data_IF_562052472810
#
_entry.id   IF_562052472810
#
_cell.length_a   1.000
_cell.length_b   1.000
_cell.length_c   1.000
_cell.angle_alpha   90.00
_cell.angle_beta   90.00
_cell.angle_gamma   90.00
#
_symmetry.space_group_name_H-M   'P 1'
#
loop_
_entity.id
_entity.type
_entity.pdbx_description
1 polymer ?
#
# COMPACT_ATOMS: atom_id res chain seq x y z
N UNK A 1 2.10 17.67 -13.67
CA UNK A 1 2.50 18.81 -13.12
C UNK A 1 3.32 19.58 -12.46
N UNK A 2 4.09 20.93 -12.29
CA UNK A 2 4.60 21.10 -11.67
C UNK A 2 3.90 21.29 -9.92
N UNK A 3 4.93 20.81 -8.97
CA UNK A 3 4.24 21.34 -7.18
C UNK A 3 3.73 22.55 -7.19
N UNK A 4 2.46 22.51 -6.52
CA UNK A 4 1.57 23.98 -6.32
C UNK A 4 2.52 24.46 -5.07
N UNK A 5 3.57 24.11 -4.51
CA UNK A 5 4.44 25.01 -3.06
C UNK A 5 6.13 24.61 -3.47
N UNK A 6 6.84 25.54 -3.29
CA UNK A 6 8.11 25.39 -3.39
C UNK A 6 8.37 24.74 -2.63
N UNK A 7 10.02 24.06 -2.64
CA UNK A 7 10.70 23.40 -1.48
C UNK A 7 10.46 23.93 -0.44
N UNK A 8 11.28 25.36 -0.14
CA UNK A 8 10.93 26.44 1.01
C UNK A 8 10.06 26.50 1.41
N UNK A 9 8.57 26.76 1.13
CA UNK A 9 7.29 27.22 1.63
C UNK A 9 6.86 24.90 1.98
N UNK A 10 7.63 24.08 1.52
CA UNK A 10 7.50 23.00 1.95
C UNK A 10 7.92 22.59 3.44
N UNK A 11 9.56 23.75 3.23
CA UNK A 11 9.86 23.08 4.93
C UNK A 11 9.17 24.14 5.68
N UNK A 12 9.19 25.03 5.63
CA UNK A 12 8.14 25.85 6.48
C UNK A 12 6.95 25.42 6.61
N UNK A 13 5.84 24.72 6.13
CA UNK A 13 4.93 23.77 6.82
C UNK A 13 5.23 22.89 7.25
N UNK A 14 6.41 22.07 7.05
CA UNK A 14 7.20 21.33 8.34
C UNK A 14 7.07 21.67 9.36
N UNK A 15 7.61 23.08 9.78
CA UNK A 15 7.51 23.18 10.84
C UNK A 15 6.10 24.00 11.96
N UNK A 16 5.16 23.77 10.88
CA UNK A 16 3.71 24.07 11.74
C UNK A 16 3.44 23.00 12.90
N UNK A 17 3.57 23.47 13.90
CA UNK A 17 2.86 22.42 14.91
C UNK A 17 1.69 22.86 15.79
N UNK A 18 1.09 23.91 15.61
CA UNK A 18 -0.42 24.25 15.79
C UNK A 18 -1.43 23.73 15.38
N UNK A 19 -2.51 23.43 16.07
CA UNK A 19 -3.50 22.31 15.63
C UNK A 19 -4.31 23.15 13.86
N UNK A 20 -4.39 24.92 14.66
CA UNK A 20 -5.07 25.68 13.92
C UNK A 20 -4.46 25.85 12.10
N UNK A 21 -2.76 25.57 12.12
CA UNK A 21 -2.28 25.79 11.21
C UNK A 21 -2.44 24.33 10.24
N UNK A 22 -2.46 23.66 11.16
CA UNK A 22 -2.72 21.95 10.80
C UNK A 22 -3.42 21.68 9.81
N UNK A 23 -5.22 22.51 10.21
CA UNK A 23 -6.42 22.43 9.36
C UNK A 23 -6.35 23.14 8.83
N UNK A 24 -5.82 24.42 8.56
CA UNK A 24 -5.49 25.41 7.16
C UNK A 24 -4.83 24.43 6.50
N UNK A 25 -3.94 24.12 6.45
CA UNK A 25 -2.77 22.85 5.67
C UNK A 25 -3.83 21.96 4.67
N UNK A 26 -5.03 21.52 5.66
CA UNK A 26 -5.50 20.39 5.45
C UNK A 26 -6.67 20.77 4.41
N UNK A 27 -7.14 21.64 4.55
CA UNK A 27 -7.99 22.44 3.58
C UNK A 27 -7.67 23.19 2.49
N UNK A 28 -6.48 23.15 2.76
CA UNK A 28 -6.18 23.74 0.81
C UNK A 28 -5.76 22.53 0.58
N UNK A 29 -5.22 21.46 0.69
CA UNK A 29 -4.83 19.87 0.64
C UNK A 29 -6.03 19.21 -0.25
N UNK A 30 -7.01 19.90 0.06
CA UNK A 30 -7.98 19.14 0.18
C UNK A 30 -9.30 19.65 -1.37
N UNK A 31 -8.75 21.27 -1.05
CA UNK A 31 -9.19 21.93 -2.32
C UNK A 31 -8.19 21.81 -3.75
N UNK A 32 -7.26 21.21 -3.27
CA UNK A 32 -6.16 20.55 -4.39
C UNK A 32 -6.60 19.34 -4.61
N UNK A 33 -6.85 18.62 -3.71
CA UNK A 33 -7.29 16.84 -4.17
C UNK A 33 -8.54 16.96 -4.94
N UNK A 34 -9.84 18.04 -4.69
CA UNK A 34 -11.26 18.09 -5.09
C UNK A 34 -10.84 18.37 -6.53
N UNK A 35 -10.03 19.68 -6.56
CA UNK A 35 -10.14 20.24 -8.21
C UNK A 35 -9.62 19.35 -9.19
N UNK A 36 -8.74 17.99 -8.76
CA UNK A 36 -8.07 17.59 -9.99
C UNK A 36 -8.77 16.16 -9.78
N UNK A 37 -9.51 15.40 -8.65
CA UNK A 37 -10.38 14.47 -8.90
C UNK A 37 -11.49 14.46 -8.83
N UNK A 38 -12.19 15.91 -8.74
CA UNK A 38 -13.64 15.63 -7.58
C UNK A 38 -13.86 14.35 -6.61
N UNK A 39 -15.24 13.62 -6.82
CA UNK A 39 -15.31 12.81 -6.42
C UNK A 39 -14.27 11.32 -6.13
N UNK A 40 -13.49 11.41 -6.97
CA UNK A 40 -12.73 9.74 -7.24
C UNK A 40 -11.73 9.61 -6.17
N UNK A 41 -12.13 7.97 -5.68
CA UNK A 41 -11.26 7.53 -4.70
C UNK A 41 -10.89 6.04 -5.67
N UNK A 42 -9.45 5.29 -5.15
CA UNK A 42 -9.19 4.39 -5.80
C UNK A 42 -8.95 3.31 -4.82
N UNK A 43 -9.46 2.51 -4.66
CA UNK A 43 -9.36 1.63 -3.71
C UNK A 43 -8.75 0.09 -3.82
N UNK A 44 -7.52 0.04 -2.76
CA UNK A 44 -6.78 -1.05 -3.24
C UNK A 44 -7.04 -2.41 -2.37
N UNK A 45 -7.02 -3.59 -2.45
CA UNK A 45 -6.18 -4.52 -2.07
C UNK A 45 -5.35 -5.38 -2.14
N UNK A 46 -4.82 -6.06 -1.28
CA UNK A 46 -3.45 -7.13 -1.76
C UNK A 46 -3.33 -8.45 -0.96
N UNK A 47 -2.81 -9.17 -1.87
CA UNK A 47 -2.15 -10.76 -1.23
C UNK A 47 -0.93 -10.40 -1.36
N UNK A 48 -0.48 -11.09 0.02
CA UNK A 48 1.06 -11.70 0.21
C UNK A 48 1.21 -12.87 -0.75
N UNK A 49 1.29 -12.64 -1.88
CA UNK A 49 1.47 -14.16 -2.71
C UNK A 49 2.76 -14.44 -2.38
N UNK A 50 3.61 -14.20 -1.84
CA UNK A 50 4.57 -15.15 -1.19
C UNK A 50 5.59 -14.06 -0.44
N UNK A 51 6.18 -14.98 0.97
CA UNK A 51 5.68 -14.31 2.20
C UNK A 51 7.36 -14.99 3.30
N UNK A 52 7.78 -14.22 3.86
CA UNK A 52 9.08 -14.31 4.72
C UNK A 52 10.50 -14.68 3.81
N UNK A 53 11.52 -14.56 4.73
CA UNK A 53 12.81 -15.56 4.28
C UNK A 53 13.52 -14.39 3.55
N UNK A 54 12.99 -12.99 3.06
CA UNK A 54 13.60 -11.93 2.25
C UNK A 54 14.90 -11.56 2.63
N UNK A 55 16.33 -11.90 1.33
CA UNK A 55 17.45 -11.32 1.25
C UNK A 55 18.07 -10.40 1.81
N UNK A 56 17.00 -9.11 1.69
CA UNK A 56 17.29 -8.06 2.17
C UNK A 56 16.78 -7.30 3.10
N UNK A 57 18.15 -6.02 3.85
CA UNK A 57 17.96 -6.16 5.04
C UNK A 57 17.17 -4.60 5.40
N UNK A 58 16.28 -4.38 4.99
CA UNK A 58 15.54 -3.35 5.25
C UNK A 58 14.75 -3.09 6.36
N UNK A 59 15.59 -2.15 7.09
CA UNK A 59 15.37 -1.78 8.64
C UNK A 59 13.91 -2.06 9.62
N UNK A 60 12.71 -1.50 8.69
CA UNK A 60 11.53 -1.78 8.96
C UNK A 60 10.71 -2.65 8.52
N UNK A 61 11.31 -4.25 7.73
CA UNK A 61 10.88 -5.09 7.54
C UNK A 61 10.71 -6.30 8.11
N UNK A 62 9.75 -7.13 8.77
CA UNK A 62 9.55 -8.15 9.09
C UNK A 62 9.55 -9.25 8.23
N UNK A 63 9.62 -9.16 7.58
CA UNK A 63 10.04 -10.24 6.32
C UNK A 63 11.43 -10.61 6.23
N UNK A 64 12.11 -9.62 6.46
CA UNK A 64 13.92 -9.42 6.10
C UNK A 64 14.52 -11.09 7.20
N UNK A 65 15.21 -11.64 6.43
CA UNK A 65 15.76 -12.85 6.86
C UNK A 65 16.81 -12.15 8.32
N UNK A 66 16.89 -11.18 7.90
CA UNK A 66 17.93 -10.55 9.14
C UNK A 66 16.98 -9.88 10.08
N UNK A 67 16.00 -9.77 10.50
CA UNK A 67 14.92 -9.39 11.15
C UNK A 67 15.02 -10.67 12.10
N UNK A 68 14.70 -10.57 13.60
CA UNK A 68 14.31 -11.43 14.18
C UNK A 68 12.24 -11.64 14.50
N UNK A 69 11.79 -10.21 14.09
CA UNK A 69 10.40 -9.96 14.53
C UNK A 69 9.84 -11.79 13.72
N UNK A 70 8.66 -11.95 14.26
CA UNK A 70 8.16 -13.07 13.52
C UNK A 70 7.04 -12.85 12.61
N UNK A 71 7.06 -13.32 11.49
CA UNK A 71 6.61 -13.27 10.17
C UNK A 71 5.99 -14.36 9.75
N UNK A 72 4.79 -14.29 8.98
CA UNK A 72 4.53 -15.30 7.84
C UNK A 72 5.39 -15.75 6.98
N UNK A 73 5.68 -17.06 7.07
CA UNK A 73 6.58 -17.68 5.77
C UNK A 73 5.73 -18.46 5.21
N UNK A 74 5.99 -18.45 4.09
CA UNK A 74 5.26 -20.24 2.83
C UNK A 74 5.66 -19.46 1.60
N UNK A 75 5.78 -20.81 0.35
CA UNK A 75 6.02 -20.54 -0.83
C UNK A 75 5.12 -19.33 -1.36
N UNK A 76 5.47 -19.40 -2.67
CA UNK A 76 5.00 -18.49 -3.80
C UNK A 76 3.43 -19.42 -3.98
N UNK A 77 2.34 -18.62 -3.56
CA UNK A 77 1.11 -19.15 -4.10
C UNK A 77 0.52 -19.63 -5.16
N UNK A 78 -0.14 -20.76 -5.48
CA UNK A 78 -0.19 -21.42 -6.72
C UNK A 78 -1.64 -19.77 -7.62
N UNK A 79 -1.60 -20.23 -8.54
CA UNK A 79 -1.98 -18.91 -9.34
C UNK A 79 -3.80 -18.93 -9.27
N UNK A 80 -4.17 -19.92 -8.99
CA UNK A 80 -6.31 -20.39 -8.48
C UNK A 80 -6.40 -19.53 -7.08
N UNK A 81 -5.21 -19.63 -6.22
CA UNK A 81 -4.78 -19.22 -4.73
C UNK A 81 -4.94 -17.36 -5.11
N UNK A 82 -4.08 -17.40 -5.96
CA UNK A 82 -4.83 -15.75 -6.20
C UNK A 82 -5.66 -15.48 -6.63
N UNK A 83 -6.56 -16.09 -7.27
CA UNK A 83 -7.85 -15.59 -8.13
C UNK A 83 -8.92 -15.81 -6.89
N UNK A 84 -8.83 -17.02 -5.76
CA UNK A 84 -9.19 -16.62 -4.78
C UNK A 84 -9.28 -15.57 -3.97
N UNK A 85 -8.18 -15.26 -3.51
CA UNK A 85 -7.88 -13.63 -2.48
C UNK A 85 -8.49 -12.82 -3.55
N UNK A 86 -8.04 -12.40 -5.30
CA UNK A 86 -9.34 -11.15 -5.57
C UNK A 86 -10.01 -11.31 -5.85
N UNK A 87 -10.87 -12.55 -5.93
CA UNK A 87 -12.26 -12.41 -5.59
C UNK A 87 -12.83 -12.12 -4.40
N UNK A 88 -12.21 -12.32 -2.88
CA UNK A 88 -12.72 -12.15 -1.74
C UNK A 88 -12.43 -10.50 -1.73
N UNK A 89 -10.91 -9.70 -2.47
CA UNK A 89 -10.97 -8.20 -2.38
C UNK A 89 -12.03 -7.57 -3.27
N UNK A 90 -12.73 -8.38 -4.26
CA UNK A 90 -13.49 -7.73 -5.33
C UNK A 90 -14.94 -7.25 -4.41
N UNK A 91 -15.36 -8.60 -4.09
CA UNK A 91 -16.75 -8.80 -2.87
C UNK A 91 -16.38 -7.76 -1.86
N UNK A 92 -15.27 -7.51 -1.40
CA UNK A 92 -15.20 -6.35 0.00
C UNK A 92 -15.25 -5.06 -0.92
N UNK A 93 -15.27 -5.09 -1.96
CA UNK A 93 -15.36 -3.86 -2.82
C UNK A 93 -13.78 -3.45 -3.27
N UNK A 94 -12.83 -3.64 -3.19
CA UNK A 94 -11.63 -3.18 -3.61
C UNK A 94 -12.11 -3.10 -5.53
N UNK A 95 -11.10 -1.94 -5.58
CA UNK A 95 -11.10 -1.43 -7.39
C UNK A 95 -10.07 -1.84 -7.85
N UNK A 96 -8.59 -2.47 -7.16
CA UNK A 96 -8.01 -2.92 -7.24
C UNK A 96 -6.77 -3.74 -6.40
N UNK A 97 -6.38 -4.87 -7.18
CA UNK A 97 -5.76 -5.47 -6.36
C UNK A 97 -4.48 -6.36 -6.88
N UNK A 98 -3.25 -5.95 -5.79
CA UNK A 98 -1.91 -5.97 -5.74
C UNK A 98 -1.25 -7.91 -5.41
N UNK A 99 -0.93 -8.17 -6.29
CA UNK A 99 0.59 -9.22 -6.01
C UNK A 99 1.51 -8.90 -5.57
N UNK A 100 1.66 -9.24 -4.00
CA UNK A 100 2.86 -8.81 -3.48
C UNK A 100 3.94 -9.94 -2.88
N UNK A 101 5.13 -9.76 -3.46
CA UNK A 101 6.11 -11.06 -2.88
C UNK A 101 6.62 -10.04 -1.76
N UNK A 102 7.56 -10.96 -1.16
CA UNK A 102 8.82 -10.36 -0.67
C UNK A 102 10.10 -10.41 -1.53
N UNK A 103 11.04 -10.35 -1.10
CA UNK A 103 12.59 -10.35 -2.28
C UNK A 103 12.87 -9.57 -2.98
N UNK A 104 14.29 -9.35 -3.83
CA UNK A 104 14.87 -8.37 -4.51
C UNK A 104 14.31 -8.53 -5.89
N UNK A 105 13.28 -9.80 -5.74
CA UNK A 105 12.99 -10.37 -7.32
C UNK A 105 12.41 -11.61 -7.00
N UNK A 106 11.79 -12.24 -8.74
CA UNK A 106 10.93 -13.48 -8.10
C UNK A 106 12.05 -14.74 -9.62
N UNK A 107 11.99 -15.62 -9.28
CA UNK A 107 12.45 -16.41 -9.78
C UNK A 107 11.56 -16.73 -11.10
N UNK A 108 12.11 -17.67 -12.44
CA UNK A 108 11.46 -17.91 -13.44
C UNK A 108 10.27 -18.24 -12.99
N UNK A 109 10.17 -19.42 -12.26
CA UNK A 109 8.74 -20.26 -12.08
C UNK A 109 8.26 -19.20 -11.15
N UNK A 110 8.82 -18.74 -10.14
CA UNK A 110 7.41 -17.42 -9.45
C UNK A 110 7.08 -16.78 -10.25
N UNK A 111 7.80 -16.01 -11.20
CA UNK A 111 7.30 -14.85 -12.02
C UNK A 111 6.19 -15.59 -12.76
N UNK A 112 6.08 -16.98 -13.57
CA UNK A 112 5.41 -17.31 -14.48
C UNK A 112 4.20 -17.40 -13.88
N UNK A 113 3.58 -17.63 -12.77
CA UNK A 113 2.95 -17.87 -11.74
C UNK A 113 2.25 -16.52 -11.76
N UNK A 114 3.27 -15.42 -11.05
CA UNK A 114 2.72 -14.25 -11.07
C UNK A 114 1.47 -13.98 -12.18
N UNK A 115 2.18 -14.30 -13.75
CA UNK A 115 1.55 -13.83 -14.83
C UNK A 115 0.10 -14.90 -15.14
N UNK A 116 0.75 -16.29 -15.17
CA UNK A 116 -0.84 -16.98 -14.93
C UNK A 116 -1.75 -16.31 -14.06
N UNK A 117 -1.47 -16.01 -12.44
CA UNK A 117 -2.36 -15.46 -11.88
C UNK A 117 -2.95 -14.39 -12.03
N UNK A 118 -2.27 -13.32 -12.74
CA UNK A 118 -2.57 -12.08 -13.67
C UNK A 118 -4.03 -12.31 -14.59
N UNK A 119 -3.88 -12.96 -15.37
CA UNK A 119 -4.54 -13.97 -16.47
C UNK A 119 -5.53 -14.18 -15.71
N UNK A 120 -5.83 -14.98 -15.02
CA UNK A 120 -6.86 -15.68 -13.90
C UNK A 120 -7.88 -14.34 -13.69
N UNK A 121 -7.49 -13.67 -12.69
CA UNK A 121 -7.71 -12.22 -12.01
C UNK A 121 -8.18 -11.53 -13.25
N UNK A 122 -7.94 -11.44 -14.27
CA UNK A 122 -8.51 -10.15 -15.37
C UNK A 122 -9.31 -10.68 -16.00
N UNK A 123 -9.50 -12.64 -16.40
CA UNK A 123 -10.53 -13.04 -16.60
C UNK A 123 -11.97 -12.99 -15.88
N UNK A 124 -11.82 -13.26 -14.60
CA UNK A 124 -12.92 -13.47 -13.79
C UNK A 124 -13.09 -12.72 -12.72
N UNK A 125 -12.64 -11.32 -12.76
CA UNK A 125 -13.08 -10.44 -11.40
C UNK A 125 -12.88 -9.03 -12.85
N UNK A 126 -13.55 -7.86 -12.18
CA UNK A 126 -13.37 -6.38 -12.65
C UNK A 126 -12.62 -5.76 -11.95
N UNK A 127 -11.52 -6.40 -11.43
CA UNK A 127 -10.34 -5.62 -10.53
C UNK A 127 -9.25 -4.80 -11.58
N UNK A 128 -8.82 -4.01 -11.00
CA UNK A 128 -7.58 -3.44 -11.88
C UNK A 128 -6.52 -4.35 -11.28
N UNK A 129 -5.52 -4.90 -11.64
CA UNK A 129 -4.32 -5.53 -11.56
C UNK A 129 -2.98 -4.61 -11.33
N UNK A 130 -2.29 -5.11 -9.99
CA UNK A 130 -1.07 -4.29 -9.58
C UNK A 130 -0.19 -5.57 -9.33
N UNK A 131 1.25 -5.46 -9.08
CA UNK A 131 2.03 -6.36 -8.80
C UNK A 131 3.30 -5.30 -8.01
N UNK A 132 3.72 -5.97 -6.85
CA UNK A 132 4.91 -5.58 -6.12
C UNK A 132 5.61 -6.71 -5.89
N UNK A 133 6.59 -6.73 -6.79
CA UNK A 133 7.24 -7.82 -7.00
C UNK A 133 8.95 -8.15 -6.97
N UNK A 134 9.49 -6.60 -6.57
CA UNK A 134 10.90 -6.54 -6.14
C UNK A 134 11.47 -5.80 -7.29
N UNK A 135 12.96 -5.72 -7.60
CA UNK A 135 13.56 -5.42 -8.85
C UNK A 135 12.75 -5.94 -10.12
N UNK A 136 12.57 -5.05 -11.16
CA UNK A 136 12.01 -5.25 -12.82
C UNK A 136 13.25 -4.86 -13.87
N UNK A 137 13.31 -6.24 -14.67
CA UNK A 137 13.93 -5.68 -15.86
C UNK A 137 12.51 -4.98 -17.04
N UNK A 138 13.36 -4.69 -18.22
CA UNK A 138 12.19 -3.93 -18.97
C UNK A 138 11.56 -5.46 -20.18
N UNK A 139 12.52 -6.31 -20.02
CA UNK A 139 11.66 -7.73 -20.42
C UNK A 139 10.46 -8.21 -19.38
N UNK A 140 10.75 -7.74 -18.06
CA UNK A 140 9.52 -8.59 -17.48
C UNK A 140 8.77 -7.63 -16.69
N UNK A 141 9.13 -6.29 -17.05
CA UNK A 141 7.91 -4.99 -17.08
C UNK A 141 7.23 -5.29 -17.97
N UNK A 142 7.68 -5.24 -19.33
CA UNK A 142 6.82 -6.02 -20.65
C UNK A 142 6.20 -7.19 -20.97
N UNK A 143 6.56 -7.92 -19.91
CA UNK A 143 5.68 -9.21 -19.67
C UNK A 143 4.31 -9.58 -18.50
N UNK A 144 5.12 -8.09 -17.45
CA UNK A 144 3.96 -8.33 -16.95
C UNK A 144 2.44 -7.01 -17.17
N UNK A 145 2.91 -5.85 -18.41
CA UNK A 145 2.04 -5.11 -19.34
C UNK A 145 1.08 -6.38 -20.18
N UNK A 146 1.71 -7.18 -20.63
CA UNK A 146 1.12 -8.42 -21.64
C UNK A 146 0.41 -9.02 -21.10
N UNK A 147 0.52 -9.47 -19.61
CA UNK A 147 -0.59 -10.08 -18.96
C UNK A 147 -1.50 -9.38 -18.43
N UNK A 148 -1.63 -8.48 -18.90
CA UNK A 148 -2.98 -7.34 -18.46
C UNK A 148 -2.64 -6.52 -17.02
N UNK A 149 -1.35 -6.55 -16.72
CA UNK A 149 -0.85 -5.50 -15.09
C UNK A 149 -1.33 -4.11 -15.70
N UNK A 150 -1.87 -3.24 -14.99
CA UNK A 150 -1.92 -1.60 -15.17
C UNK A 150 -0.95 -1.21 -14.15
N UNK A 151 -0.83 -1.36 -13.53
CA UNK A 151 0.09 -0.71 -12.28
C UNK A 151 1.31 -1.62 -11.53
N UNK A 152 2.50 -0.95 -11.51
CA UNK A 152 3.63 -1.97 -10.59
C UNK A 152 4.13 -0.81 -9.52
N UNK A 153 4.35 -1.17 -8.11
CA UNK A 153 4.61 -0.69 -7.29
C UNK A 153 5.79 -0.95 -6.86
N UNK A 154 6.76 -0.15 -6.76
CA UNK A 154 8.13 -0.24 -6.46
C UNK A 154 8.53 1.61 -5.65
N UNK A 155 8.93 1.44 -4.02
CA UNK A 155 9.01 2.20 -3.04
C UNK A 155 10.72 3.22 -3.61
N UNK A 156 10.60 3.97 -3.34
CA UNK A 156 12.14 5.01 -3.14
C UNK A 156 12.17 4.67 -1.34
N UNK A 157 11.20 4.44 -0.17
CA UNK A 157 11.26 4.23 1.00
C UNK A 157 11.50 5.18 1.79
N UNK A 158 12.66 6.46 1.13
CA UNK A 158 12.46 7.34 1.99
C UNK A 158 13.61 8.48 0.81
N UNK A 159 14.54 9.18 1.05
CA UNK A 159 15.22 10.19 0.68
C UNK A 159 16.26 9.63 0.62
N UNK A 160 16.89 9.73 -0.37
CA UNK A 160 18.30 9.12 -1.10
C UNK A 160 19.15 9.73 -0.04
N UNK A 161 19.35 10.61 0.60
CA UNK A 161 19.95 10.66 1.77
C UNK A 161 20.21 10.22 2.92
N UNK A 162 18.89 9.79 3.11
CA UNK A 162 18.95 8.29 4.36
C UNK A 162 18.38 7.07 4.01
N UNK A 163 18.58 7.00 2.47
CA UNK A 163 18.28 5.66 2.18
C UNK A 163 19.16 4.32 3.11
N UNK A 164 20.72 4.81 2.98
CA UNK A 164 21.62 3.76 3.40
C UNK A 164 21.16 3.35 5.13
N UNK A 165 20.54 4.52 5.71
CA UNK A 165 20.05 3.78 7.05
C UNK A 165 18.69 2.71 6.92
N UNK A 166 18.29 2.61 5.49
CA UNK A 166 16.79 1.59 5.40
C UNK A 166 17.91 0.41 4.94
N UNK A 167 18.24 0.47 4.07
CA UNK A 167 19.15 -0.82 3.63
C UNK A 167 20.41 -0.39 3.06
N UNK A 168 21.47 -1.59 3.36
CA UNK A 168 22.50 -1.73 2.87
C UNK A 168 22.86 -2.85 1.45
N UNK A 169 21.45 -3.57 1.40
CA UNK A 169 21.45 -4.68 0.60
C UNK A 169 21.03 -4.47 -0.90
N UNK A 170 20.16 -3.29 -1.04
CA UNK A 170 19.57 -2.83 -1.64
C UNK A 170 20.24 -1.67 -2.45
N UNK A 171 20.58 -0.70 -3.58
CA UNK A 171 20.93 0.37 -3.82
C UNK A 171 20.00 1.60 -4.29
N UNK A 172 20.03 2.26 -3.93
CA UNK A 172 18.78 3.52 -4.13
C UNK A 172 18.61 3.69 -6.01
N UNK A 173 19.98 3.65 -6.32
CA UNK A 173 19.99 3.99 -8.03
C UNK A 173 19.08 2.64 -8.81
N UNK A 174 19.24 1.31 -8.43
CA UNK A 174 18.61 0.34 -8.67
C UNK A 174 16.98 0.15 -8.57
N UNK A 175 16.49 1.11 -7.43
CA UNK A 175 15.36 1.53 -7.47
C UNK A 175 14.48 2.29 -8.50
N UNK A 176 15.17 3.46 -9.01
CA UNK A 176 14.93 3.80 -9.75
C UNK A 176 15.25 3.33 -11.01
N UNK A 177 15.73 3.03 -11.66
CA UNK A 177 15.92 1.60 -12.88
C UNK A 177 14.88 0.70 -12.90
N UNK A 178 14.37 0.15 -11.82
CA UNK A 178 13.44 -0.41 -11.93
C UNK A 178 11.93 0.50 -12.56
N UNK A 179 12.07 1.67 -11.64
CA UNK A 179 10.87 2.59 -11.83
C UNK A 179 10.92 2.80 -13.24
N UNK A 180 11.87 3.15 -13.97
CA UNK A 180 12.54 3.46 -15.41
C UNK A 180 11.84 2.67 -16.29
N UNK A 181 12.58 1.16 -16.20
CA UNK A 181 12.14 -0.02 -16.67
C UNK A 181 10.22 -0.20 -16.33
N UNK A 182 9.60 -0.17 -15.28
CA UNK A 182 7.81 0.00 -15.51
C UNK A 182 7.73 1.06 -16.59
N UNK A 183 7.76 2.68 -15.92
CA UNK A 183 7.43 3.32 -16.90
C UNK A 183 7.58 3.10 -18.43
N UNK A 184 9.20 2.75 -18.81
CA UNK A 184 9.15 2.46 -20.58
C UNK A 184 8.00 1.63 -21.05
N UNK A 185 7.59 0.60 -19.84
CA UNK A 185 6.68 -0.28 -20.52
C UNK A 185 5.34 -0.18 -20.08
N UNK A 186 5.10 1.12 -19.96
CA UNK A 186 4.10 2.19 -20.55
C UNK A 186 3.17 1.23 -19.25
N UNK A 187 3.59 0.92 -18.46
CA UNK A 187 2.96 0.78 -16.92
C UNK A 187 2.68 2.23 -16.15
N UNK A 188 1.62 1.96 -15.75
CA UNK A 188 1.29 3.23 -14.01
C UNK A 188 2.34 3.20 -12.89
N UNK A 189 3.13 4.22 -12.64
CA UNK A 189 3.84 3.71 -11.61
C UNK A 189 3.01 4.13 -10.16
N UNK A 190 3.11 3.20 -9.43
CA UNK A 190 3.10 3.21 -8.06
C UNK A 190 4.39 3.60 -7.03
N UNK A 191 4.67 4.64 -6.30
CA UNK A 191 5.97 5.02 -6.04
C UNK A 191 5.72 5.72 -4.68
N UNK A 192 6.55 5.81 -3.55
CA UNK A 192 5.99 6.23 -2.24
C UNK A 192 6.74 6.00 -0.95
N UNK A 193 6.73 6.15 -0.25
CA UNK A 193 7.77 5.95 0.81
C UNK A 193 6.63 5.77 2.27
N UNK A 194 7.87 5.72 3.02
CA UNK A 194 7.78 4.97 4.47
C UNK A 194 8.26 6.39 5.30
N UNK A 195 6.86 7.02 5.94
CA UNK A 195 7.56 8.53 7.33
C UNK A 195 7.06 7.16 8.17
N UNK A 196 8.37 8.36 9.13
CA UNK A 196 9.09 8.00 10.43
C UNK A 196 9.88 6.87 10.79
N UNK A 197 10.38 6.43 9.95
CA UNK A 197 11.88 5.89 9.33
C UNK A 197 13.05 6.70 10.26
N UNK A 198 13.21 7.54 10.88
CA UNK A 198 13.91 8.58 11.36
C UNK A 198 14.73 9.60 10.23
N UNK A 199 14.12 9.25 9.08
CA UNK A 199 14.26 10.74 8.51
C UNK A 199 13.73 12.13 9.30
N UNK A 200 14.98 13.00 9.23
CA UNK A 200 14.34 14.40 9.74
C UNK A 200 13.33 15.41 8.43
N UNK A 201 12.44 16.38 9.08
CA UNK A 201 11.93 17.07 7.75
C UNK A 201 12.18 17.74 6.65
N UNK A 202 13.80 18.14 6.71
CA UNK A 202 14.78 18.02 5.20
C UNK A 202 13.96 17.35 4.31
N UNK A 203 14.47 15.68 5.46
CA UNK A 203 14.25 14.50 4.15
C UNK A 203 13.25 14.18 3.92
N UNK A 204 11.75 14.12 3.86
CA UNK A 204 10.62 14.21 3.69
C UNK A 204 10.31 14.95 2.94
N UNK A 205 10.89 16.45 2.88
CA UNK A 205 10.60 16.79 1.70
C UNK A 205 11.49 16.95 0.44
N UNK A 206 12.79 16.47 0.70
CA UNK A 206 13.78 15.81 -0.42
C UNK A 206 13.09 14.50 -1.06
N UNK A 207 12.50 13.67 -0.18
CA UNK A 207 11.70 12.66 -1.13
C UNK A 207 10.53 12.93 -1.38
N UNK A 208 9.54 14.01 -0.93
CA UNK A 208 8.03 14.55 -2.15
C UNK A 208 8.75 15.04 -3.42
N UNK A 209 10.40 16.03 -3.07
CA UNK A 209 10.13 16.31 -4.70
C UNK A 209 11.09 16.07 -5.47
N UNK A 210 11.95 14.08 -4.58
CA UNK A 210 12.02 13.46 -5.49
C UNK A 210 10.93 12.39 -6.44
N UNK A 211 10.04 12.40 -5.63
CA UNK A 211 8.33 11.81 -6.28
C UNK A 211 7.98 12.60 -7.15
N UNK A 212 8.10 13.90 -7.39
CA UNK A 212 7.53 14.91 -8.41
C UNK A 212 8.47 14.96 -9.16
N UNK A 213 9.82 14.82 -8.99
CA UNK A 213 10.21 14.16 -10.24
C UNK A 213 10.49 13.05 -11.13
N UNK A 214 9.92 12.21 -10.44
CA UNK A 214 9.93 11.14 -10.75
C UNK A 214 7.99 10.91 -11.25
N UNK A 215 7.44 11.88 -11.07
CA UNK A 215 5.70 11.90 -11.49
C UNK A 215 5.13 10.41 -11.11
N UNK A 216 4.74 10.08 -10.34
CA UNK A 216 4.20 8.71 -10.06
C UNK A 216 2.56 8.86 -10.54
N UNK A 217 1.74 7.95 -11.18
CA UNK A 217 0.57 7.57 -11.60
C UNK A 217 0.08 7.87 -10.31
N UNK A 218 0.52 7.15 -8.96
CA UNK A 218 -0.10 6.90 -7.42
C UNK A 218 1.36 6.98 -6.36
N UNK A 219 0.71 7.70 -5.57
CA UNK A 219 1.89 7.65 -4.68
C UNK A 219 1.26 7.02 -2.56
N UNK A 220 1.58 5.81 -2.73
CA UNK A 220 1.75 4.90 -1.69
C UNK A 220 2.34 5.73 -0.28
N UNK A 221 1.43 6.28 0.52
CA UNK A 221 1.81 6.46 1.68
C UNK A 221 2.16 6.12 3.10
N UNK A 222 3.14 4.97 3.45
CA UNK A 222 3.02 4.23 4.36
C UNK A 222 3.91 4.73 5.87
N UNK A 223 3.30 4.53 7.00
CA UNK A 223 3.93 5.05 8.24
C UNK A 223 4.81 3.68 9.18
N UNK A 224 5.73 3.82 9.44
CA UNK A 224 6.73 3.26 10.14
C UNK A 224 5.42 2.33 10.99
N UNK A 225 5.03 0.71 11.04
CA UNK A 225 4.93 0.26 11.91
C UNK A 225 5.90 -0.44 12.88
N UNK A 226 6.57 -0.21 13.89
CA UNK A 226 7.66 -0.36 14.46
C UNK A 226 7.52 -1.59 15.26
N UNK A 227 7.97 -2.88 14.53
CA UNK A 227 7.94 -4.31 14.56
C UNK A 227 9.17 -4.76 15.37
N UNK A 228 8.74 -5.25 16.94
CA UNK A 228 10.04 -5.50 17.99
C UNK A 228 10.70 -7.10 16.87
N UNK A 229 12.03 -7.15 17.08
CA UNK A 229 13.30 -7.81 16.17
C UNK A 229 13.30 -7.26 15.29
N UNK A 230 12.66 -6.12 14.71
CA UNK A 230 13.36 -5.23 13.38
C UNK A 230 14.23 -4.11 13.79
N UNK A 231 15.21 -3.55 13.01
CA UNK A 231 16.21 -2.57 13.17
C UNK A 231 15.64 -1.31 13.57
N UNK A 232 14.12 -1.13 12.94
CA UNK A 232 13.37 0.32 13.48
C UNK A 232 12.32 -0.48 14.63
N UNK A 233 12.58 -1.38 15.22
CA UNK A 233 11.25 -2.19 16.21
C UNK A 233 10.71 -1.52 17.65
N UNK A 234 12.41 -0.42 17.70
CA UNK A 234 11.91 -0.15 19.17
C UNK A 234 11.76 1.65 19.11
N UNK A 235 11.10 1.96 17.59
CA UNK A 235 10.85 3.27 17.45
C UNK A 235 9.72 4.00 18.04
N UNK A 236 8.96 4.99 18.74
CA UNK A 236 7.45 5.34 18.64
C UNK A 236 6.91 5.33 17.37
N UNK A 237 5.43 5.33 17.73
CA UNK A 237 4.91 5.86 16.52
C UNK A 237 4.25 7.21 16.11
N UNK A 238 4.10 7.52 14.81
CA UNK A 238 4.62 8.77 14.44
C UNK A 238 3.21 9.41 15.19
N UNK A 239 3.38 10.41 15.07
CA UNK A 239 1.99 12.04 15.95
C UNK A 239 0.98 11.62 14.69
N UNK A 240 -0.09 11.32 14.94
CA UNK A 240 -1.17 11.63 14.51
C UNK A 240 -1.60 13.18 13.40
N UNK A 241 -1.25 13.83 14.78
CA UNK A 241 -1.48 15.15 13.56
C UNK A 241 -0.06 15.55 12.48
N UNK A 242 0.97 14.66 12.99
CA UNK A 242 2.07 15.03 12.20
C UNK A 242 2.46 14.28 10.73
N UNK A 243 1.33 12.76 10.92
CA UNK A 243 0.93 12.24 9.84
C UNK A 243 0.00 13.30 8.73
N UNK A 244 -0.54 13.48 9.42
CA UNK A 244 -1.76 14.32 8.47
C UNK A 244 -1.63 15.71 7.98
N UNK A 245 -0.31 16.40 8.39
CA UNK A 245 0.13 17.50 8.10
C UNK A 245 1.16 16.71 6.74
N UNK A 246 2.15 16.18 7.48
CA UNK A 246 2.75 15.16 5.74
C UNK A 246 2.10 15.05 4.76
N UNK A 247 1.07 14.18 5.47
CA UNK A 247 -0.05 13.70 3.86
C UNK A 247 -0.49 15.14 3.19
N UNK A 248 -0.96 16.18 4.03
CA UNK A 248 -1.27 17.37 3.12
C UNK A 248 -0.24 18.29 2.52
N UNK A 249 1.12 18.25 2.83
CA UNK A 249 2.14 18.84 2.46
C UNK A 249 2.45 18.02 1.08
N UNK A 250 2.24 16.42 0.89
CA UNK A 250 2.47 15.65 0.28
C UNK A 250 1.91 16.14 -1.23
N UNK A 251 0.22 16.14 -0.98
CA UNK A 251 -0.66 16.34 -1.92
C UNK A 251 -0.55 17.93 -2.39
N UNK A 252 0.20 18.58 -1.89
CA UNK A 252 0.69 19.83 -2.34
C UNK A 252 1.51 20.17 -3.44
N UNK A 253 2.99 19.04 -3.31
CA UNK A 253 3.80 18.48 -4.12
C UNK A 253 3.81 18.02 -4.96
N UNK A 254 2.58 16.82 -4.77
CA UNK A 254 2.42 15.81 -5.99
C UNK A 254 0.55 15.66 -6.46
N UNK A 255 0.60 17.20 -7.11
CA UNK A 255 -1.07 17.29 -6.96
C UNK A 255 -1.63 16.19 -7.39
N UNK A 256 -1.11 16.03 -8.65
CA UNK A 256 -2.34 14.69 -9.68
C UNK A 256 -1.93 13.57 -9.75
N UNK A 257 -1.45 13.07 -8.18
CA UNK A 257 -0.84 11.59 -8.29
C UNK A 257 -2.17 11.01 -7.14
N UNK A 258 -2.35 9.79 -7.48
CA UNK A 258 -3.54 9.33 -6.08
C UNK A 258 -2.81 8.65 -5.33
N UNK A 259 -3.10 9.45 -4.17
CA UNK A 259 -2.80 9.21 -2.83
C UNK A 259 -3.36 8.60 -2.32
N UNK A 260 -2.55 6.69 -1.65
CA UNK A 260 -2.79 6.35 -1.16
C UNK A 260 -2.38 5.84 0.50
N UNK A 261 -3.43 5.92 1.20
CA UNK A 261 -2.30 5.73 2.88
C UNK A 261 -2.66 3.94 2.76
N UNK A 262 -1.45 3.50 3.47
CA UNK A 262 -1.32 1.74 3.14
C UNK A 262 -0.36 1.59 4.72
N UNK A 263 0.53 0.68 4.87
CA UNK A 263 0.91 0.37 6.29
C UNK A 263 1.00 1.23 7.36
N UNK A 264 0.79 0.57 8.43
CA UNK A 264 0.71 1.73 9.65
C UNK A 264 0.11 2.66 10.30
N UNK A 265 -1.66 3.00 9.16
CA UNK A 265 -2.49 3.96 9.84
C UNK A 265 -3.16 3.50 10.60
N UNK A 266 -3.42 2.16 11.01
CA UNK A 266 -4.36 2.13 11.94
C UNK A 266 -3.59 2.87 13.81
N UNK A 267 -2.18 2.06 13.16
CA UNK A 267 -1.60 2.64 14.82
C UNK A 267 -1.62 3.74 14.76
N UNK A 268 -0.60 4.63 13.63
CA UNK A 268 -0.03 5.94 13.51
C UNK A 268 -1.22 7.11 13.84
N UNK A 269 -2.48 6.61 12.97
CA UNK A 269 -3.51 7.64 12.78
C UNK A 269 -4.59 7.28 13.61
N UNK A 270 -4.94 6.31 14.10
CA UNK A 270 -6.13 5.76 14.84
C UNK A 270 -7.86 6.65 13.80
N UNK A 271 -8.27 7.26 14.94
CA UNK A 271 -9.76 8.31 14.10
C UNK A 271 -9.49 9.01 13.60
N UNK A 272 -7.83 9.71 13.86
CA UNK A 272 -7.67 10.87 12.46
C UNK A 272 -7.75 10.29 10.91
N UNK A 273 -7.83 9.06 10.76
CA UNK A 273 -7.87 8.79 9.49
C UNK A 273 -9.19 9.40 8.68
N UNK A 274 -10.01 10.07 9.12
CA UNK A 274 -10.93 10.91 8.30
C UNK A 274 -10.52 12.23 7.58
N UNK A 275 -9.83 13.21 9.01
CA UNK A 275 -8.50 14.44 8.64
C UNK A 275 -7.61 13.95 7.90
N UNK A 276 -7.49 12.78 7.64
CA UNK A 276 -6.36 12.45 6.46
C UNK A 276 -7.06 11.94 5.13
N UNK A 277 -8.12 11.86 4.99
CA UNK A 277 -8.59 11.87 3.68
C UNK A 277 -9.00 12.87 3.59
N UNK A 278 -9.22 13.96 4.06
CA UNK A 278 -9.21 15.47 3.52
C UNK A 278 -7.72 16.05 3.08
N UNK A 279 -7.11 15.51 3.90
CA UNK A 279 -5.27 15.76 3.52
C UNK A 279 -5.16 15.33 2.25
N UNK A 280 -5.47 15.01 1.60
CA UNK A 280 -5.89 14.64 -0.03
C UNK A 280 -5.75 13.05 -0.44
N UNK A 281 -6.15 12.28 0.60
CA UNK A 281 -6.19 11.06 0.06
C UNK A 281 -6.85 10.48 -1.21
N UNK A 282 -6.92 9.46 -2.19
CA UNK A 282 -7.77 8.91 -3.27
C UNK A 282 -8.40 7.97 -2.74
N UNK A 283 -7.21 6.70 -1.73
CA UNK A 283 -7.75 5.64 -1.48
C UNK A 283 -6.99 5.21 -0.44
N UNK A 284 -7.23 3.95 0.16
CA UNK A 284 -6.60 3.07 1.09
C UNK A 284 -6.35 1.54 1.03
N UNK A 285 -5.05 1.12 1.65
CA UNK A 285 -5.07 -0.21 1.46
C UNK A 285 -6.22 -0.89 2.18
N UNK A 286 -7.03 -1.57 1.62
CA UNK A 286 -8.19 -2.13 2.24
C UNK A 286 -8.47 -3.47 3.15
N UNK A 287 -8.35 -3.85 3.92
CA UNK A 287 -8.70 -4.79 4.81
C UNK A 287 -6.70 -5.09 5.40
N UNK A 288 -6.60 -6.34 5.45
CA UNK A 288 -5.27 -6.78 5.77
C UNK A 288 -4.19 -6.33 5.02
N UNK A 289 -3.27 -5.64 5.90
CA UNK A 289 -1.78 -5.57 5.29
C UNK A 289 -0.79 -6.93 5.21
N UNK A 290 0.54 -6.91 4.43
CA UNK A 290 1.32 -8.08 4.21
C UNK A 290 1.91 -8.75 5.88
N UNK A 291 1.68 -7.99 6.99
CA UNK A 291 2.04 -8.74 7.63
C UNK A 291 1.28 -8.45 9.25
N UNK A 292 0.18 -7.41 9.04
CA UNK A 292 -0.61 -6.89 10.56
C UNK A 292 -2.10 -6.70 9.73
N UNK A 293 -3.07 -7.22 10.95
CA UNK A 293 -4.35 -6.67 10.46
C UNK A 293 -4.28 -5.08 10.05
N UNK A 294 -5.38 -5.05 9.53
CA UNK A 294 -5.77 -3.69 8.87
C UNK A 294 -7.49 -3.03 9.53
N UNK A 295 -7.83 -1.99 8.82
CA UNK A 295 -9.57 -1.98 9.35
C UNK A 295 -10.44 -2.90 8.30
N UNK A 296 -11.44 -3.05 8.41
CA UNK A 296 -12.52 -3.54 7.91
C UNK A 296 -13.00 -3.07 6.40
N UNK A 297 -13.07 -3.49 5.42
CA UNK A 297 -13.72 -2.68 3.87
C UNK A 297 -14.48 -1.96 3.93
N UNK A 298 -15.66 -2.56 5.15
CA UNK A 298 -16.56 -1.61 5.41
C UNK A 298 -16.31 0.11 6.48
N UNK A 299 -15.82 -0.34 7.22
CA UNK A 299 -14.56 1.02 7.72
C UNK A 299 -13.95 1.85 6.89
N UNK A 300 -13.47 1.33 6.01
CA UNK A 300 -12.69 2.08 5.03
C UNK A 300 -13.45 2.73 3.50
N UNK A 301 -14.77 1.99 3.54
CA UNK A 301 -15.10 2.64 2.36
C UNK A 301 -16.45 3.96 3.05
N UNK A 302 -16.22 3.40 4.50
CA UNK A 302 -17.16 4.75 5.36
C UNK A 302 -16.35 5.87 5.22
N UNK A 303 -15.22 6.13 5.53
CA UNK A 303 -14.08 6.92 5.82
C UNK A 303 -14.14 8.01 4.59
N UNK A 304 -14.52 7.35 2.99
CA UNK A 304 -14.32 8.35 1.96
C UNK A 304 -15.62 8.66 2.02
N UNK A 305 -17.27 7.86 1.86
CA UNK A 305 -18.25 8.41 1.74
C UNK A 305 -19.00 9.25 2.56
N UNK A 306 -18.27 9.50 4.02
CA UNK A 306 -18.53 10.42 5.15
C UNK A 306 -18.07 11.85 4.30
N UNK A 307 -17.06 11.62 3.29
CA UNK A 307 -17.13 13.17 2.80
C UNK A 307 -17.49 13.47 1.29
N UNK A 308 -18.28 12.62 1.06
CA UNK A 308 -19.32 12.65 -0.19
C UNK A 308 -18.75 12.00 -1.13
N UNK A 309 -17.71 11.23 -1.00
CA UNK A 309 -16.54 10.37 -2.62
C UNK A 309 -17.29 8.94 -2.69
N UNK A 310 -16.89 9.15 -4.02
CA UNK A 310 -17.03 8.40 -4.96
C UNK A 310 -16.82 6.79 -4.48
N UNK A 311 -17.10 5.69 -3.74
CA UNK A 311 -16.78 4.45 -3.30
C UNK A 311 -16.85 3.45 -4.54
N UNK A 312 -17.74 3.90 -5.40
CA UNK A 312 -18.21 2.77 -6.42
C UNK A 312 -17.28 2.43 -7.21
N UNK A 313 -16.98 1.00 -7.97
CA UNK A 313 -16.32 0.46 -8.94
C UNK A 313 -17.06 0.86 -10.80
N UNK A 314 -16.20 1.27 -11.00
CA UNK A 314 -16.55 1.19 -12.81
C UNK A 314 -17.19 0.10 -13.08
N UNK A 315 -18.31 -0.12 -13.74
CA UNK A 315 -18.71 -0.94 -14.25
C UNK A 315 -17.86 -2.74 -15.31
N UNK A 316 -17.02 -1.67 -15.60
CA UNK A 316 -15.70 -2.27 -16.33
C UNK A 316 -14.15 -1.67 -16.05
N UNK A 317 -14.28 -1.46 -14.51
CA UNK A 317 -13.20 -1.32 -14.32
C UNK A 317 -11.71 -1.81 -14.66
N UNK A 318 -11.94 -3.28 -14.84
CA UNK A 318 -11.05 -4.10 -15.04
C UNK A 318 -10.28 -4.09 -16.17
N UNK A 319 -11.07 -3.36 -17.10
CA UNK A 319 -10.29 -2.73 -18.60
C UNK A 319 -10.04 -1.51 -19.42
N UNK A 320 -10.98 -0.67 -18.37
CA UNK A 320 -10.99 0.77 -18.15
C UNK A 320 -9.34 0.98 -17.76
N UNK A 321 -8.84 1.56 -18.97
CA UNK A 321 -7.69 2.22 -18.40
C UNK A 321 -7.84 3.75 -17.63
N UNK A 322 -8.49 4.45 -17.40
CA UNK A 322 -8.50 5.33 -15.93
C UNK A 322 -7.56 4.98 -14.62
N UNK A 323 -7.19 5.99 -14.16
CA UNK A 323 -6.52 5.66 -13.01
C UNK A 323 -7.22 5.44 -11.73
N UNK A 324 -8.34 5.94 -12.05
CA UNK A 324 -9.79 6.29 -10.67
C UNK A 324 -11.07 6.11 -11.28
N UNK A 325 -12.29 6.32 -10.38
CA UNK A 325 -13.33 6.23 -10.19
C UNK A 325 -14.61 7.56 -10.65
N UNK A 326 -13.76 8.48 -10.95
CA UNK A 326 -14.75 9.86 -10.74
C UNK A 326 -15.89 9.87 -11.40
N UNK A 327 -16.66 10.66 -10.94
CA UNK A 327 -18.06 10.51 -11.48
C UNK A 327 -18.29 11.45 -13.07
N UNK A 328 -18.76 11.21 -14.05
CA UNK A 328 -19.26 12.20 -15.20
C UNK A 328 -18.06 12.03 -16.41
N UNK A 329 -17.00 11.73 -16.07
CA UNK A 329 -15.68 11.38 -16.73
C UNK A 329 -16.18 11.27 -18.36
N UNK A 330 -17.01 10.02 -18.58
CA UNK A 330 -17.51 9.69 -19.86
C UNK A 330 -18.12 10.32 -20.31
N UNK A 331 -18.94 11.74 -19.70
CA UNK A 331 -20.12 12.45 -20.48
C UNK A 331 -18.89 13.81 -21.09
N UNK A 332 -17.36 13.66 -20.93
CA UNK A 332 -16.49 14.57 -21.40
C UNK A 332 -15.37 13.94 -22.23
N UNK A 333 -15.12 15.12 -23.41
CA UNK A 333 -14.08 14.61 -24.65
C UNK A 333 -13.20 14.24 -24.14
N UNK A 334 -12.35 12.76 -24.35
CA UNK A 334 -11.59 12.19 -23.84
C UNK A 334 -10.14 12.34 -24.70
N UNK A 335 -8.96 12.57 -23.79
CA UNK A 335 -7.59 12.33 -25.19
C UNK A 335 -7.37 10.80 -25.33
N UNK A 336 -7.26 10.54 -26.46
CA UNK A 336 -7.12 9.09 -27.33
C UNK A 336 -5.63 8.56 -26.99
N UNK A 337 -4.98 7.87 -27.22
CA UNK A 337 -4.78 7.23 -28.04
C UNK A 337 -5.37 5.43 -27.92
N UNK A 338 -6.05 5.05 -29.06
CA UNK A 338 -6.17 3.75 -30.21
C UNK A 338 -7.57 2.91 -30.03
N UNK A 339 -7.97 2.81 -30.48
CA UNK A 339 -9.64 2.53 -31.18
C UNK A 339 -9.12 1.02 -31.54
N UNK A 340 -10.41 0.28 -31.63
CA UNK A 340 -10.69 -0.59 -32.01
C UNK A 340 -10.14 -1.94 -32.12
N UNK A 341 -10.81 -3.10 -31.73
CA UNK A 341 -12.14 -3.55 -31.53
C UNK A 341 -12.78 -4.78 -30.84
N UNK A 342 -13.13 -5.05 -30.16
CA UNK A 342 -13.65 -6.29 -30.11
C UNK A 342 -15.54 -6.24 -29.69
N UNK A 343 -16.22 -7.14 -31.14
CA UNK A 343 -17.86 -6.99 -30.82
C UNK A 343 -17.95 -8.41 -30.31
N UNK A 344 -19.00 -8.89 -30.01
CA UNK A 344 -19.70 -10.06 -29.33
C UNK A 344 -19.72 -10.47 -28.07
N UNK A 345 -20.70 -10.05 -27.13
CA UNK A 345 -21.20 -10.50 -25.93
C UNK A 345 -22.56 -10.94 -25.70
N UNK A 346 -22.79 -12.61 -26.09
CA UNK A 346 -24.15 -12.88 -25.54
C UNK A 346 -24.45 -13.03 -24.33
N UNK A 347 -25.54 -12.70 -23.34
CA UNK A 347 -25.88 -13.19 -22.42
C UNK A 347 -25.96 -14.36 -21.85
N UNK A 348 -25.51 -14.46 -20.32
CA UNK A 348 -25.88 -16.06 -19.81
C UNK A 348 -25.91 -15.36 -18.78
N UNK A 349 -27.66 -15.55 -17.97
CA UNK A 349 -27.95 -16.15 -16.99
C UNK A 349 -28.49 -17.54 -17.10
N UNK A 350 -27.83 -18.10 -16.11
CA UNK A 350 -27.69 -19.90 -15.98
C UNK A 350 -27.04 -20.04 -15.01
N UNK A 351 -27.95 -21.13 -13.79
CA UNK A 351 -26.98 -22.22 -13.07
C UNK A 351 -26.04 -21.07 -12.14
N UNK A 352 -26.24 -21.10 -10.93
CA UNK A 352 -25.75 -21.36 -9.33
C UNK A 352 -26.80 -22.20 -9.01
N UNK A 353 -25.82 -23.17 -9.26
CA UNK A 353 -26.42 -24.78 -8.19
C UNK A 353 -24.94 -24.86 -7.47
N UNK A 354 -24.86 -25.13 -6.48
CA UNK A 354 -23.64 -25.92 -5.60
C UNK A 354 -22.38 -25.14 -5.64
N UNK A 355 -22.34 -23.72 -5.47
CA UNK A 355 -20.62 -23.10 -4.80
C UNK A 355 -20.82 -23.64 -3.49
N UNK A 356 -19.80 -24.72 -2.97
CA UNK A 356 -19.36 -24.86 -1.49
C UNK A 356 -18.24 -23.35 -1.25
N UNK A 357 -19.07 -22.29 -0.67
CA UNK A 357 -19.08 -21.36 -0.20
C UNK A 357 -17.71 -21.15 1.02
N UNK A 358 -16.56 -20.98 0.68
CA UNK A 358 -15.27 -21.32 1.50
C UNK A 358 -15.32 -19.55 1.76
N UNK A 359 -15.71 -19.64 3.35
CA UNK A 359 -15.89 -17.76 3.41
C UNK A 359 -14.19 -18.03 4.13
N UNK A 360 -13.46 -17.43 3.19
CA UNK A 360 -12.14 -16.80 3.65
C UNK A 360 -11.71 -16.25 4.25
N UNK A 361 -11.12 -16.70 5.59
CA UNK A 361 -10.46 -15.76 6.93
C UNK A 361 -9.42 -15.33 6.24
N UNK A 362 -9.53 -13.86 6.61
CA UNK A 362 -8.28 -13.06 6.61
C UNK A 362 -7.27 -12.87 7.08
N UNK A 363 -6.89 -13.65 8.21
CA UNK A 363 -6.00 -13.87 8.94
C UNK A 363 -5.45 -14.99 8.97
N UNK A 364 -5.94 -15.88 8.01
CA UNK A 364 -5.29 -17.24 7.52
C UNK A 364 -3.83 -16.82 7.08
N UNK A 365 -3.64 -15.57 5.84
CA UNK A 365 -2.30 -15.74 5.31
C UNK A 365 -1.21 -14.94 6.37
N UNK A 366 -1.84 -14.86 7.90
CA UNK A 366 -1.07 -14.04 9.15
C UNK A 366 -0.20 -15.39 9.95
N UNK A 367 -0.59 -16.66 9.69
CA UNK A 367 -0.07 -17.12 9.90
C UNK A 367 1.44 -17.22 10.41
N UNK A 368 1.97 -16.81 11.48
CA UNK A 368 3.37 -16.69 11.73
C UNK A 368 3.98 -18.06 12.15
N UNK A 369 5.24 -17.77 11.72
CA UNK A 369 6.60 -18.66 12.61
C UNK A 369 8.00 -17.93 12.94
N UNK A 370 8.55 -18.55 13.95
CA UNK A 370 9.61 -17.92 14.41
C UNK A 370 10.69 -18.33 13.27
N UNK A 371 11.60 -17.70 13.07
CA UNK A 371 12.59 -17.62 12.35
C UNK A 371 13.65 -18.62 12.84
N UNK A 372 13.89 -19.66 12.66
CA UNK A 372 15.01 -20.77 13.29
C UNK A 372 16.64 -20.00 13.24
N UNK A 373 16.89 -19.44 12.61
CA UNK A 373 18.17 -18.78 12.63
C UNK A 373 18.52 -17.17 12.59
N UNK A 374 18.70 -16.59 12.38
CA UNK A 374 18.58 -14.85 12.20
C UNK A 374 20.29 -14.62 12.21
N UNK A 375 21.09 -14.53 10.45
CA UNK A 375 22.03 -14.19 10.83
C UNK A 375 22.74 -12.70 11.25
N UNK A 376 23.78 -12.09 10.74
CA UNK A 376 24.62 -11.11 11.24
C UNK A 376 23.67 -9.82 10.21
N UNK A 377 23.28 -8.55 10.44
CA UNK A 377 23.09 -7.70 9.73
C UNK A 377 23.88 -7.19 8.72
N UNK A 378 24.05 -6.98 7.33
CA UNK A 378 25.11 -7.01 6.62
C UNK A 378 25.74 -5.45 6.82
N UNK A 379 24.76 -4.54 7.47
CA UNK A 379 25.12 -3.34 7.77
C UNK A 379 25.67 -2.86 9.45
N UNK A 380 25.87 -4.24 10.08
CA UNK A 380 26.47 -4.20 11.17
C UNK A 380 25.57 -3.70 12.36
N UNK A 381 24.82 -3.38 12.01
CA UNK A 381 23.11 -3.02 12.91
C UNK A 381 23.18 -4.87 14.05
N UNK A 382 23.10 -4.51 14.96
CA UNK A 382 22.63 -5.50 15.69
C UNK A 382 21.43 -6.13 15.73
N UNK A 383 21.35 -7.73 15.49
CA UNK A 383 19.74 -8.08 15.96
C UNK A 383 18.97 -7.90 17.38
N UNK A 384 18.30 -7.31 16.84
CA UNK A 384 17.59 -6.79 18.27
C UNK A 384 16.77 -7.57 18.89
N UNK A 385 16.98 -8.51 19.34
CA UNK A 385 16.34 -9.56 19.71
C UNK A 385 15.15 -9.42 20.98
N UNK A 386 14.01 -10.12 20.80
CA UNK A 386 13.37 -9.94 22.16
C UNK A 386 14.25 -10.20 23.15
N UNK A 387 14.14 -9.06 23.60
CA UNK A 387 15.18 -8.94 25.26
C UNK A 387 14.21 -10.38 25.86
N UNK A 388 14.83 -11.39 26.72
CA UNK A 388 13.84 -12.22 27.30
C UNK A 388 13.00 -11.55 28.74
N UNK A 389 11.76 -12.05 28.05
CA UNK A 389 10.52 -10.97 28.79
C UNK A 389 10.82 -11.67 30.11
N UNK A 390 10.89 -10.51 30.68
CA UNK A 390 11.01 -10.31 32.75
C UNK A 390 9.88 -10.84 32.80
N UNK A 391 9.63 -11.22 34.12
CA UNK A 391 8.30 -12.38 34.44
C UNK A 391 6.92 -11.49 34.87
N UNK A 392 7.17 -9.94 34.51
CA UNK A 392 6.14 -8.65 34.93
C UNK A 392 5.17 -8.49 33.78
N UNK A 393 5.86 -8.31 32.80
CA UNK A 393 5.12 -8.24 31.42
C UNK A 393 4.09 -8.98 30.97
N UNK A 394 3.82 -10.13 31.60
CA UNK A 394 3.14 -11.46 31.43
C UNK A 394 1.74 -11.43 31.90
N UNK A 395 1.86 -10.95 33.13
CA UNK A 395 0.50 -10.81 34.21
C UNK A 395 -0.17 -9.15 33.31
N UNK A 396 0.56 -8.30 33.22
CA UNK A 396 -0.69 -7.29 32.48
C UNK A 396 -1.21 -7.82 30.76
N UNK A 397 -0.29 -8.44 30.28
CA UNK A 397 -1.28 -9.20 28.86
C UNK A 397 -2.31 -9.80 29.02
N UNK A 398 -2.29 -10.57 29.93
CA UNK A 398 -3.51 -11.44 30.61
C UNK A 398 -4.16 -11.44 31.14
N UNK A 399 -4.44 -10.04 32.25
CA UNK A 399 -5.69 -9.62 33.09
C UNK A 399 -6.34 -8.33 32.35
N UNK A 400 -5.83 -8.13 30.83
CA UNK A 400 -6.73 -6.83 30.26
C UNK A 400 -7.41 -8.08 29.35
N UNK A 401 -7.20 -9.44 29.28
CA UNK A 401 -8.56 -10.01 28.73
C UNK A 401 -9.25 -11.10 29.28
N UNK A 402 -9.40 -10.50 30.76
CA UNK A 402 -10.21 -11.33 31.85
C UNK A 402 -11.36 -10.40 31.83
N UNK A 403 -11.01 -9.34 31.90
CA UNK A 403 -12.36 -7.87 32.18
C UNK A 403 -13.85 -7.75 31.54
N UNK A 404 -13.96 -8.39 30.28
CA UNK A 404 -14.74 -7.93 29.33
C UNK A 404 -15.69 -9.17 29.03
N UNK A 405 -16.30 -9.02 30.09
CA UNK A 405 -17.46 -10.63 30.11
C UNK A 405 -18.62 -10.32 30.90
N UNK A 406 -20.09 -10.08 30.17
CA UNK A 406 -21.12 -10.13 30.90
C UNK A 406 -21.55 -9.32 32.13
N UNK A 407 -23.01 -8.61 31.14
CA UNK A 407 -23.68 -8.10 32.16
C UNK A 407 -24.65 -8.06 31.14
N UNK A 408 -25.53 -8.67 31.43
CA UNK A 408 -27.21 -8.76 30.69
C UNK A 408 -27.67 -8.29 31.57
N UNK A 409 -29.39 -7.35 30.71
CA UNK A 409 -29.95 -6.99 31.91
C UNK A 409 -31.07 -7.88 32.74
N UNK A 410 -31.49 -7.90 33.97
CA UNK A 410 -32.58 -8.61 34.89
C UNK A 410 -32.94 -7.33 35.47
N UNK A 411 -34.08 -7.16 35.23
CA UNK A 411 -35.59 -6.43 36.14
C UNK A 411 -35.32 -4.61 35.94
#
# INVERSE_FOLDING_TARGET
MPPLITRDEARRLGEIEDRAGIEALVERAWRARVERFGDATDMCSLVNAKSGGCAEDCGFCAQSKYAEADTPLHAMMEPEQILEHARAAEAAGAHRFCMVTQGQGLSRRDFDKVLAGVRLVAEHTNLKRCASIGHMSPARAKALKDAGVQRVHHNVETAESYYPEVSSTVRYEGRLRTIDAVRDAGLETCVGGILNLGETREQRVEMAFELAAIDPTSVPINLLNPRPGTKFGDRDFMDPWEAVKWIAIFRLILPDALFRLCGGRVENIGELQEIAVKAGLNGVMMGNFLTTLGSTPDEDRALFERHGLNVARQPDNGADPRPDNRSGWLAGETPEPVGALLAGAADPAAEIGALDVHLWDPASQLRFRRKPTVPPRPDGAPNRGHGRPTREHDEAALAGAAGAGHGGPER
#
